data_IF_688425924183
#
_entry.id   IF_688425924183
#
_cell.length_a   1.000
_cell.length_b   1.000
_cell.length_c   1.000
_cell.angle_alpha   90.00
_cell.angle_beta   90.00
_cell.angle_gamma   90.00
#
_symmetry.space_group_name_H-M   'P 1'
#
loop_
_entity.id
_entity.type
_entity.pdbx_description
1 polymer ?
#
# COMPACT_ATOMS: atom_id res chain seq x y z
N UNK A 1 -2.96 -5.55 11.61
CA UNK A 1 -1.54 -4.63 11.61
C UNK A 1 -2.68 -3.46 11.12
N UNK A 2 -1.47 -2.29 11.39
CA UNK A 2 -1.71 -0.89 11.15
C UNK A 2 -2.13 -1.04 9.71
N UNK A 3 -1.13 -1.50 8.72
CA UNK A 3 -1.46 -1.63 6.96
C UNK A 3 -2.50 -2.25 6.68
N UNK A 4 -3.05 -3.22 7.13
CA UNK A 4 -3.89 -3.72 6.40
C UNK A 4 -5.48 -2.82 7.31
N UNK A 5 -5.02 -2.27 7.96
CA UNK A 5 -6.30 -1.61 8.51
C UNK A 5 -6.41 -0.15 7.61
N UNK A 6 -5.04 0.07 7.19
CA UNK A 6 -5.04 1.09 6.01
C UNK A 6 -5.52 1.01 4.87
N UNK A 7 -4.99 0.06 4.77
CA UNK A 7 -6.00 -0.77 2.92
C UNK A 7 -7.56 -1.10 2.82
N UNK A 8 -8.00 -1.45 4.15
CA UNK A 8 -9.23 -1.34 4.19
C UNK A 8 -10.50 -0.01 3.72
N UNK A 9 -9.19 1.32 4.39
CA UNK A 9 -9.76 2.53 4.24
C UNK A 9 -10.04 3.43 2.77
N UNK A 10 -9.24 2.41 2.01
CA UNK A 10 -9.50 2.75 0.84
C UNK A 10 -10.37 3.07 -0.04
N UNK A 11 -11.44 2.15 -0.16
CA UNK A 11 -12.73 2.43 -0.67
C UNK A 11 -13.43 3.72 -0.26
N UNK A 12 -13.39 4.14 1.17
CA UNK A 12 -14.33 4.95 1.61
C UNK A 12 -13.71 6.39 1.65
N UNK A 13 -12.31 6.13 1.38
CA UNK A 13 -11.53 7.35 1.22
C UNK A 13 -11.67 8.69 -0.17
N UNK A 14 -11.79 7.11 -0.65
CA UNK A 14 -12.00 7.63 -2.65
C UNK A 14 -13.39 8.09 -2.39
N UNK A 15 -14.17 7.03 -2.14
CA UNK A 15 -15.43 7.96 -1.90
C UNK A 15 -15.91 8.94 -0.97
N UNK A 16 -15.41 9.37 -0.07
CA UNK A 16 -15.89 10.72 0.62
C UNK A 16 -15.19 11.50 -0.19
N UNK A 17 -13.76 11.42 -0.81
CA UNK A 17 -13.31 12.50 -1.32
C UNK A 17 -13.82 13.07 -2.68
N UNK A 18 -14.17 12.01 -3.07
CA UNK A 18 -15.48 12.60 -4.60
C UNK A 18 -16.58 13.55 -4.23
N UNK A 19 -16.59 13.18 -3.42
CA UNK A 19 -18.48 13.35 -2.31
C UNK A 19 -18.23 14.88 -2.20
N UNK A 20 -17.09 15.32 -1.15
CA UNK A 20 -16.97 16.68 -0.69
C UNK A 20 -15.55 17.39 -1.92
N UNK A 21 -15.58 16.64 -2.87
CA UNK A 21 -14.28 17.62 -4.46
C UNK A 21 -13.21 17.95 -3.68
N UNK A 22 -13.02 16.95 -2.53
CA UNK A 22 -11.18 17.25 -1.92
C UNK A 22 -10.15 16.47 -2.66
N UNK A 23 -9.68 16.28 -3.49
CA UNK A 23 -8.49 15.10 -4.24
C UNK A 23 -7.49 15.47 -3.09
N UNK A 24 -7.26 16.52 -2.62
CA UNK A 24 -5.74 15.97 -1.68
C UNK A 24 -6.06 15.17 -0.34
N UNK A 25 -7.06 14.72 -0.32
CA UNK A 25 -7.23 13.58 1.21
C UNK A 25 -6.36 12.64 0.39
N UNK A 26 -6.82 11.94 -1.03
CA UNK A 26 -6.27 10.97 -1.70
C UNK A 26 -4.67 10.65 -1.15
N UNK A 27 -4.40 12.47 -2.02
CA UNK A 27 -3.16 12.38 -1.59
C UNK A 27 -2.09 12.14 -0.16
N UNK A 28 -2.68 12.62 0.55
CA UNK A 28 -2.84 12.33 2.60
C UNK A 28 -2.84 11.01 2.49
N UNK A 29 -3.54 10.70 2.17
CA UNK A 29 -3.90 8.79 2.14
C UNK A 29 -2.70 8.12 1.70
N UNK A 30 -2.55 8.41 0.81
CA UNK A 30 -1.38 7.94 -0.02
C UNK A 30 0.03 7.94 0.94
N UNK A 31 0.15 9.25 1.26
CA UNK A 31 1.44 9.24 1.88
C UNK A 31 1.40 8.60 3.06
N UNK A 32 0.33 8.53 4.12
CA UNK A 32 -0.38 7.79 5.17
C UNK A 32 0.34 6.01 5.35
N UNK A 33 -0.38 5.87 3.90
CA UNK A 33 0.07 4.45 3.29
C UNK A 33 1.40 4.49 3.40
N UNK A 34 1.67 5.07 2.76
CA UNK A 34 3.50 4.47 2.05
C UNK A 34 3.98 4.42 3.59
N UNK A 35 3.77 5.35 4.45
CA UNK A 35 4.68 5.86 5.80
C UNK A 35 4.65 4.30 6.20
N UNK A 36 3.15 3.63 6.31
CA UNK A 36 3.00 2.22 7.04
C UNK A 36 3.60 1.26 6.65
N UNK A 37 3.92 1.49 5.24
CA UNK A 37 4.27 0.30 4.26
C UNK A 37 5.57 0.14 4.50
N UNK A 38 6.31 1.36 4.82
CA UNK A 38 7.83 1.09 4.98
C UNK A 38 7.91 0.83 6.19
N UNK A 39 7.77 0.96 6.77
CA UNK A 39 7.72 0.46 8.76
C UNK A 39 7.65 -0.83 8.42
N UNK A 40 6.29 -1.60 7.81
CA UNK A 40 5.80 -2.72 7.59
C UNK A 40 6.93 -3.53 6.99
N UNK A 41 7.40 -3.05 5.86
CA UNK A 41 8.63 -3.90 5.15
C UNK A 41 10.22 -4.08 5.84
N UNK A 42 10.60 -2.70 6.39
CA UNK A 42 11.81 -2.94 7.38
C UNK A 42 11.18 -3.60 8.51
N UNK A 43 10.16 -4.14 9.15
CA UNK A 43 9.98 -5.08 10.06
C UNK A 43 9.70 -6.67 9.58
N UNK A 44 9.45 -6.59 8.45
CA UNK A 44 8.84 -7.72 8.15
C UNK A 44 9.06 -8.30 6.39
N UNK A 45 10.45 -9.22 6.46
CA UNK A 45 10.72 -9.26 5.29
C UNK A 45 10.12 -10.66 4.77
N UNK A 46 9.76 -9.90 3.23
CA UNK A 46 8.82 -10.93 2.28
C UNK A 46 9.48 -11.98 1.47
N UNK A 47 10.93 -11.55 1.37
CA UNK A 47 11.85 -13.51 1.02
C UNK A 47 12.25 -13.86 2.13
N UNK A 48 12.96 -15.11 2.10
CA UNK A 48 13.76 -15.59 2.90
C UNK A 48 15.61 -15.29 3.28
N UNK A 49 15.80 -15.76 3.83
CA UNK A 49 17.19 -15.05 4.34
C UNK A 49 18.24 -16.03 3.85
N UNK A 50 18.73 -15.62 3.39
CA UNK A 50 19.69 -16.77 2.37
C UNK A 50 19.06 -17.86 1.74
N UNK A 51 20.03 -19.03 2.43
CA UNK A 51 19.63 -20.15 2.09
C UNK A 51 18.18 -20.38 2.77
N UNK A 52 17.58 -19.79 3.67
CA UNK A 52 16.35 -19.99 4.47
C UNK A 52 14.88 -20.81 3.36
N UNK A 53 14.71 -21.80 3.97
CA UNK A 53 13.35 -22.33 2.73
C UNK A 53 12.20 -20.95 2.55
N UNK A 54 11.27 -21.43 1.72
CA UNK A 54 10.24 -20.09 1.54
C UNK A 54 8.97 -21.20 1.68
N UNK A 55 8.75 -20.31 3.47
CA UNK A 55 7.54 -20.98 4.36
C UNK A 55 6.49 -20.08 3.72
N UNK A 56 5.14 -20.15 4.15
CA UNK A 56 3.50 -19.69 3.97
C UNK A 56 3.10 -18.16 4.19
N UNK A 57 4.54 -17.94 4.98
CA UNK A 57 4.49 -16.67 5.78
C UNK A 57 5.05 -15.39 4.63
N UNK A 58 6.10 -15.56 3.74
CA UNK A 58 6.58 -15.42 3.04
C UNK A 58 5.95 -14.96 1.46
N UNK A 59 4.33 -15.87 1.44
CA UNK A 59 3.27 -15.85 0.31
C UNK A 59 2.37 -14.59 0.99
N UNK A 60 2.42 -15.23 2.82
CA UNK A 60 1.01 -13.77 2.84
C UNK A 60 2.12 -12.49 3.19
N UNK A 61 3.14 -12.27 3.05
CA UNK A 61 3.69 -10.93 3.09
C UNK A 61 3.64 -10.74 1.55
N UNK A 62 4.08 -11.36 1.32
CA UNK A 62 3.65 -11.02 -0.75
C UNK A 62 2.57 -10.40 -1.13
N UNK A 63 1.28 -11.11 -0.52
CA UNK A 63 -0.33 -11.15 -0.89
C UNK A 63 -0.22 -9.36 -0.38
N UNK A 64 0.32 -9.16 0.88
CA UNK A 64 0.14 -7.94 1.38
C UNK A 64 0.89 -6.59 0.51
N UNK A 65 2.06 -6.91 0.43
CA UNK A 65 3.08 -6.28 -0.61
C UNK A 65 2.51 -5.98 -1.90
N UNK A 66 1.98 -6.92 -2.68
CA UNK A 66 1.18 -6.78 -3.63
C UNK A 66 -0.61 -6.17 -3.84
N UNK A 67 -1.22 -6.01 -2.22
CA UNK A 67 -2.31 -5.32 -2.65
C UNK A 67 -1.51 -3.76 -2.02
N UNK A 68 -0.81 -3.28 -0.99
CA UNK A 68 -0.11 -2.16 -1.03
C UNK A 68 0.61 -1.91 -2.32
N UNK A 69 0.79 -2.07 -3.12
CA UNK A 69 1.40 -1.95 -4.69
C UNK A 69 -0.12 -1.49 -5.34
N UNK A 70 -1.25 -2.04 -5.47
CA UNK A 70 -2.30 -1.71 -5.90
C UNK A 70 -2.90 -0.54 -5.77
N UNK A 71 -3.08 -0.42 -4.45
CA UNK A 71 -3.70 0.68 -3.81
C UNK A 71 -3.08 2.09 -4.31
N UNK A 72 -1.54 1.92 -4.06
CA UNK A 72 -1.18 2.79 -4.21
C UNK A 72 -0.87 3.56 -5.78
N UNK A 73 -0.67 2.33 -6.58
CA UNK A 73 -1.14 2.19 -8.19
C UNK A 73 -2.67 3.30 -8.48
N UNK A 74 -3.39 2.76 -7.94
CA UNK A 74 -4.82 3.22 -7.85
C UNK A 74 -5.29 4.64 -7.73
N UNK A 75 -4.81 5.11 -6.42
CA UNK A 75 -4.60 6.31 -5.97
C UNK A 75 -3.86 6.93 -6.82
N UNK A 76 -2.36 6.98 -7.24
CA UNK A 76 -1.03 7.67 -8.09
C UNK A 76 -2.23 7.83 -9.14
N UNK A 77 -2.97 6.77 -10.20
CA UNK A 77 -3.50 7.27 -10.84
C UNK A 77 -5.24 7.88 -11.23
N UNK A 78 -5.43 8.49 -10.03
CA UNK A 78 -6.46 8.94 -9.75
C UNK A 78 -6.55 10.28 -9.25
N UNK A 79 -5.22 10.96 -9.11
CA UNK A 79 -4.47 12.05 -9.11
C UNK A 79 -3.51 12.31 -10.44
N UNK A 80 -4.05 11.51 -11.16
CA UNK A 80 -3.55 11.90 -12.57
C UNK A 80 -1.71 11.70 -12.41
N UNK A 81 -1.01 10.95 -12.01
CA UNK A 81 0.66 10.66 -11.85
C UNK A 81 0.70 9.47 -12.19
N UNK A 82 2.00 9.39 -12.34
CA UNK A 82 2.44 8.15 -12.91
C UNK A 82 2.83 7.57 -11.64
N UNK A 83 2.69 6.06 -11.56
CA UNK A 83 3.59 5.17 -10.77
C UNK A 83 4.61 4.24 -11.31
N UNK A 84 5.71 4.58 -11.47
CA UNK A 84 6.98 3.68 -11.66
C UNK A 84 6.79 2.60 -11.24
N UNK A 85 7.16 1.57 -12.01
CA UNK A 85 7.09 -0.17 -11.71
C UNK A 85 9.18 -0.15 -10.99
N UNK A 86 9.81 0.86 -11.13
CA UNK A 86 11.39 0.92 -10.52
C UNK A 86 11.42 2.48 -10.67
N UNK A 87 12.05 2.81 -9.97
CA UNK A 87 12.82 4.51 -9.48
C UNK A 87 13.98 4.52 -9.68
#
# INVERSE_FOLDING_TARGET
>A
SALLGALQEFPRTVAFAAEVREPHRIARYLEELAGLYHRWYDNCRVIPLGDDPIEPVHQTRLWLNDATGQVLRNGLTLLGVGAPERM
#
